data_IF_748330227609
#
_entry.id   IF_748330227609
#
_cell.length_a   1.000
_cell.length_b   1.000
_cell.length_c   1.000
_cell.angle_alpha   90.00
_cell.angle_beta   90.00
_cell.angle_gamma   90.00
#
_symmetry.space_group_name_H-M   'P 1'
#
loop_
_entity.id
_entity.type
_entity.pdbx_description
1 polymer ?
#
# COMPACT_ATOMS: atom_id res chain seq x y z
N UNK A 1 20.31 -8.97 -24.82
CA UNK A 1 19.87 -9.35 -26.02
C UNK A 1 18.13 -10.27 -25.43
N UNK A 2 18.64 -11.79 -24.52
CA UNK A 2 17.73 -12.59 -24.16
C UNK A 2 16.92 -12.19 -23.41
N UNK A 3 16.91 -11.33 -22.18
CA UNK A 3 15.59 -10.56 -21.19
C UNK A 3 14.77 -10.17 -22.52
N UNK A 4 15.08 -8.86 -23.47
CA UNK A 4 13.87 -8.18 -24.57
C UNK A 4 13.66 -9.02 -24.88
N UNK A 5 14.07 -10.25 -25.63
CA UNK A 5 12.91 -11.69 -26.24
C UNK A 5 11.87 -11.99 -25.41
N UNK A 6 12.45 -12.39 -24.13
CA UNK A 6 11.73 -13.06 -23.02
C UNK A 6 10.55 -12.25 -22.96
N UNK A 7 10.31 -10.87 -22.82
CA UNK A 7 9.44 -9.47 -22.22
C UNK A 7 8.62 -9.93 -23.70
N UNK A 8 9.05 -9.49 -24.80
CA UNK A 8 8.22 -9.74 -26.08
C UNK A 8 7.31 -11.29 -25.98
N UNK A 9 8.31 -12.56 -25.63
CA UNK A 9 7.66 -13.83 -26.07
C UNK A 9 6.25 -13.51 -25.06
N UNK A 10 6.32 -13.12 -23.89
CA UNK A 10 5.40 -12.97 -23.14
C UNK A 10 4.28 -12.07 -23.64
N UNK A 11 4.91 -10.85 -23.54
CA UNK A 11 3.90 -10.21 -24.63
C UNK A 11 3.37 -10.60 -25.67
N UNK A 12 3.32 -11.36 -26.47
CA UNK A 12 3.01 -11.59 -27.83
C UNK A 12 2.05 -12.84 -27.12
N UNK A 13 2.28 -13.38 -26.46
CA UNK A 13 1.29 -14.99 -25.09
C UNK A 13 -0.30 -14.08 -25.10
N UNK A 14 0.10 -13.12 -24.29
CA UNK A 14 -1.33 -12.82 -24.24
C UNK A 14 -1.76 -11.53 -24.78
N UNK A 15 -1.12 -10.64 -25.82
CA UNK A 15 -1.49 -9.62 -26.83
C UNK A 15 -2.51 -10.21 -27.43
N UNK A 16 -3.41 -11.13 -28.12
CA UNK A 16 -4.55 -11.51 -28.37
C UNK A 16 -5.47 -11.56 -27.45
N UNK A 17 -5.32 -11.86 -26.16
CA UNK A 17 -6.38 -12.15 -25.29
C UNK A 17 -6.81 -10.76 -24.50
N UNK A 18 -5.58 -9.98 -24.70
CA UNK A 18 -5.82 -8.39 -24.13
C UNK A 18 -6.85 -7.63 -25.63
N UNK A 19 -6.29 -7.97 -26.43
CA UNK A 19 -7.20 -7.24 -27.74
C UNK A 19 -8.55 -7.78 -27.97
N UNK A 20 -8.71 -8.90 -27.30
CA UNK A 20 -10.16 -9.47 -27.34
C UNK A 20 -10.94 -8.89 -26.44
N UNK A 21 -10.50 -8.55 -25.26
CA UNK A 21 -11.03 -8.33 -24.14
C UNK A 21 -11.70 -6.33 -23.96
N UNK A 22 -10.05 -5.98 -24.90
CA UNK A 22 -10.43 -4.41 -25.11
C UNK A 22 -11.22 -4.33 -26.08
N UNK A 23 -11.55 -5.27 -27.17
CA UNK A 23 -12.52 -5.44 -27.82
C UNK A 23 -13.78 -5.50 -27.45
N UNK A 24 -13.99 -6.23 -26.67
CA UNK A 24 -15.50 -6.42 -25.78
C UNK A 24 -15.77 -5.69 -25.16
N UNK A 25 -15.12 -4.51 -24.17
CA UNK A 25 -15.50 -3.83 -23.29
C UNK A 25 -15.45 -2.58 -24.29
N UNK A 26 -14.70 -2.05 -25.59
CA UNK A 26 -15.34 -1.06 -26.29
C UNK A 26 -16.74 -1.38 -27.08
N UNK A 27 -17.20 -2.92 -27.85
CA UNK A 27 -18.98 -2.78 -28.09
C UNK A 27 -19.41 -2.51 -27.07
N UNK A 28 -19.35 -2.72 -25.53
CA UNK A 28 -20.61 -2.53 -24.24
C UNK A 28 -20.56 -1.25 -23.93
N UNK A 29 -19.46 -0.53 -24.79
CA UNK A 29 -19.55 1.26 -24.38
C UNK A 29 -20.04 1.86 -25.33
N UNK A 30 -20.28 1.15 -26.82
CA UNK A 30 -20.31 2.04 -27.95
C UNK A 30 -21.83 1.28 -28.09
N UNK A 31 -22.14 1.02 -27.32
CA UNK A 31 -24.02 0.19 -27.51
C UNK A 31 -24.67 1.00 -26.17
N UNK A 32 -23.71 1.03 -25.21
CA UNK A 32 -24.52 1.40 -23.71
C UNK A 32 -26.07 2.60 -23.56
N UNK A 33 -25.83 3.53 -24.59
CA UNK A 33 -26.61 4.62 -24.30
C UNK A 33 -27.77 4.02 -24.92
N UNK A 34 -27.72 3.06 -25.86
CA UNK A 34 -29.18 2.51 -26.33
C UNK A 34 -29.64 1.34 -25.99
N UNK A 35 -28.83 1.47 -25.05
CA UNK A 35 -29.34 0.23 -24.39
C UNK A 35 -30.37 0.09 -23.12
N UNK A 36 -31.52 -0.57 -23.16
CA UNK A 36 -32.30 -0.19 -21.92
C UNK A 36 -32.01 -0.66 -20.73
N UNK A 37 -33.04 -0.36 -19.19
CA UNK A 37 -32.54 -0.60 -18.13
C UNK A 37 -32.08 -1.62 -17.49
N UNK A 38 -32.91 -3.10 -18.39
CA UNK A 38 -32.64 -4.06 -18.36
C UNK A 38 -31.49 -4.65 -19.23
N UNK A 39 -30.73 -4.16 -19.96
CA UNK A 39 -29.42 -4.03 -20.63
C UNK A 39 -28.32 -3.38 -20.33
N UNK A 40 -29.06 -2.49 -19.77
CA UNK A 40 -27.62 -1.85 -18.96
C UNK A 40 -26.87 -2.11 -17.48
N UNK A 41 -27.94 -2.72 -16.59
CA UNK A 41 -27.34 -3.44 -15.52
C UNK A 41 -26.89 -4.67 -15.84
N UNK A 42 -27.28 -5.63 -17.25
CA UNK A 42 -26.20 -6.51 -17.62
C UNK A 42 -25.21 -6.41 -18.23
N UNK A 43 -24.84 -5.15 -19.09
CA UNK A 43 -23.34 -4.81 -20.03
C UNK A 43 -22.76 -4.23 -17.92
N UNK A 44 -22.83 -3.24 -16.93
CA UNK A 44 -22.70 -3.14 -15.86
C UNK A 44 -21.86 -4.65 -15.64
N UNK A 45 -22.67 -5.75 -15.29
CA UNK A 45 -22.12 -6.97 -14.82
C UNK A 45 -21.08 -7.55 -16.06
N UNK A 46 -21.26 -7.39 -16.78
CA UNK A 46 -20.59 -8.02 -18.04
C UNK A 46 -18.81 -7.42 -17.49
N UNK A 47 -19.04 -5.70 -17.70
CA UNK A 47 -18.10 -4.68 -17.32
C UNK A 47 -17.36 -5.37 -16.13
N UNK A 48 -17.88 -5.78 -15.46
CA UNK A 48 -17.36 -6.01 -13.66
C UNK A 48 -16.54 -7.30 -13.89
N UNK A 49 -17.04 -8.21 -15.18
CA UNK A 49 -16.47 -9.33 -15.15
C UNK A 49 -15.13 -9.11 -16.33
N UNK A 50 -15.68 -8.16 -16.81
CA UNK A 50 -14.38 -7.59 -18.07
C UNK A 50 -13.09 -7.96 -17.10
N UNK A 51 -12.90 -6.10 -16.50
CA UNK A 51 -12.47 -6.24 -15.45
C UNK A 51 -11.27 -7.08 -14.62
N UNK A 52 -12.15 -8.46 -13.83
CA UNK A 52 -11.49 -9.34 -13.56
C UNK A 52 -10.77 -10.12 -14.48
N UNK A 53 -11.07 -10.07 -15.20
CA UNK A 53 -10.60 -10.92 -16.56
C UNK A 53 -9.00 -10.45 -17.10
N UNK A 54 -9.28 -9.09 -16.99
CA UNK A 54 -8.17 -8.00 -17.46
C UNK A 54 -6.80 -8.02 -16.24
N UNK A 55 -7.60 -7.66 -15.07
CA UNK A 55 -6.50 -8.13 -13.52
C UNK A 55 -5.72 -9.93 -13.87
N UNK A 56 -6.82 -10.62 -13.86
CA UNK A 56 -6.11 -12.08 -14.25
C UNK A 56 -5.22 -11.81 -15.02
N UNK A 57 -5.30 -11.77 -16.35
CA UNK A 57 -4.71 -11.52 -17.51
C UNK A 57 -3.18 -10.90 -16.96
N UNK A 58 -3.48 -9.49 -16.44
CA UNK A 58 -2.29 -8.73 -15.86
C UNK A 58 -1.00 -9.59 -14.90
N UNK A 59 -1.90 -10.36 -14.32
CA UNK A 59 -1.25 -10.92 -13.46
C UNK A 59 -0.40 -12.18 -13.57
N UNK A 60 -1.51 -13.28 -14.44
CA UNK A 60 -1.01 -14.38 -15.24
C UNK A 60 0.81 -13.58 -15.97
N UNK A 61 0.47 -12.83 -16.45
CA UNK A 61 1.98 -11.99 -17.40
C UNK A 61 2.77 -11.90 -16.80
N UNK A 62 2.73 -10.96 -14.93
CA UNK A 62 3.64 -10.78 -14.81
C UNK A 62 4.19 -11.82 -13.75
N UNK A 63 3.03 -13.08 -13.31
CA UNK A 63 4.01 -14.13 -13.34
C UNK A 63 4.97 -15.20 -13.80
N UNK A 64 4.49 -15.16 -15.24
CA UNK A 64 5.27 -15.69 -16.61
C UNK A 64 6.91 -14.84 -16.51
N UNK A 65 6.71 -13.76 -16.63
CA UNK A 65 7.50 -12.41 -16.49
C UNK A 65 8.67 -13.05 -15.43
N UNK A 66 8.22 -13.31 -14.04
CA UNK A 66 9.07 -14.22 -13.15
C UNK A 66 9.60 -15.08 -13.68
N UNK A 67 8.75 -16.31 -13.66
CA UNK A 67 9.31 -17.70 -14.35
C UNK A 67 10.50 -17.06 -15.67
N UNK A 68 10.27 -16.55 -16.55
CA UNK A 68 11.17 -16.21 -17.52
C UNK A 68 12.46 -15.83 -16.93
N UNK A 69 12.51 -14.53 -15.73
CA UNK A 69 13.26 -14.19 -15.47
C UNK A 69 14.23 -15.21 -14.33
N UNK A 70 13.73 -16.15 -13.99
CA UNK A 70 14.24 -17.20 -13.19
C UNK A 70 15.10 -18.06 -13.74
N UNK A 71 14.41 -18.74 -15.67
CA UNK A 71 14.86 -19.52 -16.70
C UNK A 71 15.86 -18.82 -16.71
N UNK A 72 16.10 -17.69 -16.82
CA UNK A 72 17.77 -16.71 -17.44
C UNK A 72 18.70 -16.90 -16.77
N UNK A 73 18.41 -16.80 -15.62
CA UNK A 73 19.09 -16.94 -14.28
C UNK A 73 20.04 -18.39 -14.58
N UNK A 74 19.19 -19.24 -14.20
CA UNK A 74 19.19 -20.73 -14.38
C UNK A 74 20.51 -20.61 -15.41
N UNK A 75 19.97 -20.47 -16.87
CA UNK A 75 20.67 -20.43 -18.17
C UNK A 75 21.89 -19.69 -17.64
N UNK A 76 22.17 -18.34 -17.44
CA UNK A 76 23.31 -17.58 -16.94
C UNK A 76 24.43 -18.17 -15.91
N UNK A 77 24.34 -19.10 -15.29
CA UNK A 77 24.98 -20.27 -14.49
C UNK A 77 24.68 -21.61 -15.03
N UNK A 78 24.72 -21.80 -15.97
CA UNK A 78 25.11 -23.00 -16.77
C UNK A 78 23.88 -23.84 -17.02
N UNK A 79 22.50 -23.78 -16.41
CA UNK A 79 21.54 -24.68 -17.06
C UNK A 79 21.36 -25.36 -18.78
N UNK A 80 21.65 -26.22 -19.23
CA UNK A 80 21.44 -26.24 -20.51
C UNK A 80 20.79 -27.27 -21.13
N UNK A 81 19.65 -27.94 -20.37
CA UNK A 81 18.64 -28.49 -20.39
C UNK A 81 17.46 -27.92 -20.83
N UNK A 82 17.23 -28.25 -22.33
CA UNK A 82 16.17 -27.34 -23.34
C UNK A 82 14.63 -27.53 -22.51
N UNK A 83 14.60 -29.08 -22.00
CA UNK A 83 13.09 -29.22 -21.31
C UNK A 83 12.97 -28.90 -19.92
N UNK A 84 14.13 -28.57 -19.28
CA UNK A 84 14.24 -28.56 -17.84
C UNK A 84 13.68 -27.02 -17.71
N UNK A 85 14.40 -26.10 -18.79
CA UNK A 85 14.26 -24.65 -18.90
C UNK A 85 12.58 -24.46 -19.51
N UNK A 86 12.14 -25.10 -20.39
CA UNK A 86 10.60 -25.29 -21.09
C UNK A 86 9.86 -25.33 -19.44
N UNK A 87 10.02 -26.37 -18.98
CA UNK A 87 9.00 -26.17 -17.45
C UNK A 87 9.53 -24.92 -16.70
N UNK A 88 10.70 -24.87 -16.50
CA UNK A 88 10.84 -23.46 -15.41
C UNK A 88 9.76 -22.22 -16.34
N UNK A 89 10.10 -22.22 -17.81
CA UNK A 89 9.35 -20.87 -18.02
C UNK A 89 7.44 -21.08 -18.28
N UNK A 90 7.38 -22.74 -17.67
CA UNK A 90 5.85 -22.67 -17.73
C UNK A 90 5.27 -22.82 -16.68
N UNK A 91 6.12 -22.96 -15.14
CA UNK A 91 5.75 -23.09 -14.10
C UNK A 91 5.12 -21.78 -13.52
N UNK A 92 4.59 -21.77 -12.15
CA UNK A 92 4.71 -20.73 -11.60
C UNK A 92 6.08 -20.06 -10.64
N UNK A 93 5.95 -18.92 -10.24
CA UNK A 93 7.60 -18.29 -9.85
C UNK A 93 7.71 -19.28 -8.99
N UNK A 94 6.90 -19.56 -8.31
CA UNK A 94 7.31 -20.88 -6.87
C UNK A 94 7.94 -21.95 -7.57
N UNK A 95 7.49 -22.92 -8.47
CA UNK A 95 7.95 -23.63 -8.74
C UNK A 95 8.85 -23.77 -9.91
N UNK A 96 9.24 -22.82 -10.44
CA UNK A 96 10.46 -22.22 -11.47
C UNK A 96 11.52 -22.04 -10.18
N UNK A 97 11.29 -21.98 -9.33
CA UNK A 97 12.40 -20.95 -8.50
C UNK A 97 12.78 -22.62 -8.19
N UNK A 98 12.04 -23.22 -7.45
CA UNK A 98 12.09 -24.55 -6.89
C UNK A 98 13.25 -25.26 -7.93
N UNK A 99 12.70 -25.62 -9.16
CA UNK A 99 13.10 -26.55 -10.36
C UNK A 99 14.62 -25.38 -10.64
N UNK A 100 14.91 -24.40 -11.18
CA UNK A 100 15.96 -23.67 -11.12
C UNK A 100 16.79 -23.38 -9.86
N UNK A 101 16.78 -24.10 -8.77
CA UNK A 101 17.78 -23.81 -7.23
C UNK A 101 19.24 -24.29 -7.65
N UNK A 102 19.07 -25.63 -8.23
CA UNK A 102 20.43 -26.26 -8.43
C UNK A 102 21.52 -25.15 -8.90
N UNK A 103 20.75 -24.54 -10.25
CA UNK A 103 21.59 -23.19 -11.23
C UNK A 103 21.71 -21.96 -10.39
N UNK A 104 20.54 -21.58 -9.71
CA UNK A 104 20.75 -20.34 -9.13
C UNK A 104 22.30 -20.68 -7.98
N UNK A 105 23.38 -20.06 -8.42
CA UNK A 105 24.17 -20.10 -7.65
C UNK A 105 23.74 -19.10 -6.37
N UNK A 106 23.88 -19.73 -5.08
CA UNK A 106 23.88 -19.32 -3.91
C UNK A 106 24.62 -18.07 -3.95
N UNK A 107 23.55 -16.69 -3.62
CA UNK A 107 24.64 -15.50 -4.09
C UNK A 107 25.64 -15.83 -2.84
N UNK A 108 26.88 -15.91 -3.04
CA UNK A 108 27.82 -16.01 -1.94
C UNK A 108 28.21 -14.73 -1.52
N UNK A 109 27.34 -14.09 -0.50
CA UNK A 109 27.44 -12.61 -0.37
C UNK A 109 29.06 -12.58 0.13
N UNK A 110 29.59 -12.25 -0.70
CA UNK A 110 30.91 -11.47 -0.95
C UNK A 110 30.66 -10.91 0.35
N UNK A 111 31.37 -11.17 1.51
CA UNK A 111 31.62 -10.39 2.86
C UNK A 111 31.91 -9.19 2.71
N UNK A 112 30.88 -8.15 3.09
CA UNK A 112 30.85 -6.58 2.51
C UNK A 112 31.78 -6.38 3.83
N UNK A 113 32.77 -5.25 3.12
CA UNK A 113 33.46 -4.52 3.72
C UNK A 113 32.64 -3.56 4.79
N UNK A 114 33.69 -4.14 5.86
CA UNK A 114 33.60 -3.43 7.21
C UNK A 114 34.07 -1.77 6.93
N UNK A 115 32.84 -1.07 7.06
CA UNK A 115 33.14 0.17 7.46
C UNK A 115 33.08 0.95 8.76
N UNK A 116 34.37 1.41 9.26
CA UNK A 116 34.28 2.72 10.31
C UNK A 116 34.81 3.81 10.21
N UNK A 117 33.88 4.31 10.89
CA UNK A 117 34.06 5.90 10.84
C UNK A 117 34.15 6.16 12.20
N UNK A 118 35.50 7.13 12.59
CA UNK A 118 35.97 7.59 13.83
C UNK A 118 36.93 8.35 13.53
N UNK A 119 37.06 9.39 15.05
CA UNK A 119 37.99 11.05 14.71
C UNK A 119 39.25 10.41 15.02
N UNK A 120 39.94 10.86 14.39
CA UNK A 120 41.59 10.85 14.32
C UNK A 120 42.23 12.56 14.20
N UNK A 121 42.02 13.12 15.42
CA UNK A 121 42.70 14.79 15.70
C UNK A 121 42.19 15.76 14.84
N UNK A 122 40.56 15.69 15.37
CA UNK A 122 40.11 16.74 14.90
C UNK A 122 39.23 16.48 13.28
N UNK A 123 39.73 15.12 12.94
CA UNK A 123 38.97 14.96 11.38
C UNK A 123 38.46 13.45 11.95
N UNK A 124 37.06 13.79 10.48
CA UNK A 124 36.49 12.05 10.37
C UNK A 124 37.21 11.32 9.47
N UNK A 125 37.58 10.06 9.78
CA UNK A 125 38.64 9.10 8.73
C UNK A 125 37.37 8.06 8.71
N UNK A 126 37.16 7.33 7.50
CA UNK A 126 36.28 6.42 7.03
C UNK A 126 37.38 5.11 6.65
N UNK A 127 37.73 4.63 7.50
CA UNK A 127 38.71 2.84 7.27
C UNK A 127 37.30 1.87 6.66
N UNK A 128 37.70 1.39 5.18
CA UNK A 128 36.60 0.16 4.52
C UNK A 128 37.94 -0.92 4.56
N UNK A 129 37.35 -1.51 6.09
CA UNK A 129 38.23 -3.00 5.91
C UNK A 129 37.65 -4.53 5.43
N UNK A 130 38.78 -5.06 5.07
CA UNK A 130 38.48 -6.51 4.47
C UNK A 130 37.40 -7.03 5.76
N UNK A 131 36.25 -7.71 5.45
CA UNK A 131 35.74 -8.48 6.62
C UNK A 131 36.34 -9.91 7.06
N UNK A 132 37.12 -10.20 6.01
CA UNK A 132 37.04 -11.37 5.84
C UNK A 132 38.28 -11.78 5.97
N UNK A 133 39.54 -11.01 6.01
CA UNK A 133 41.10 -10.68 6.43
C UNK A 133 41.57 -9.69 7.19
N UNK A 134 40.23 -8.83 7.67
CA UNK A 134 40.94 -7.81 8.52
C UNK A 134 41.22 -7.01 8.24
N UNK A 135 42.02 -6.86 6.38
CA UNK A 135 43.40 -5.83 6.41
C UNK A 135 42.22 -4.40 5.91
N UNK A 136 43.28 -3.38 6.13
CA UNK A 136 42.45 -2.26 5.90
C UNK A 136 42.79 -1.91 4.13
N UNK A 137 41.71 -2.18 3.37
CA UNK A 137 41.54 -1.60 2.48
C UNK A 137 41.71 -0.05 1.59
N UNK A 138 41.10 0.40 2.33
CA UNK A 138 41.34 2.05 2.27
C UNK A 138 40.89 3.24 3.29
N UNK A 139 41.67 4.10 3.51
CA UNK A 139 41.49 5.19 4.23
C UNK A 139 40.94 6.49 3.54
N UNK A 140 39.51 6.77 4.24
CA UNK A 140 39.22 8.50 3.28
C UNK A 140 39.08 9.52 4.77
N UNK A 141 39.77 10.57 4.40
CA UNK A 141 39.61 11.64 5.20
C UNK A 141 38.06 12.00 4.77
N UNK A 142 37.55 12.46 6.01
CA UNK A 142 36.19 13.06 5.59
C UNK A 142 35.88 14.72 5.90
N UNK A 143 37.16 14.75 6.79
CA UNK A 143 37.20 16.83 6.74
C UNK A 143 36.91 16.84 8.36
N UNK A 144 37.03 18.13 8.93
CA UNK A 144 36.24 18.30 10.03
C UNK A 144 34.69 18.04 10.19
N UNK A 145 34.67 17.36 11.39
CA UNK A 145 33.30 17.23 11.67
C UNK A 145 32.36 18.11 11.63
N UNK A 146 31.26 18.53 10.81
CA UNK A 146 30.56 19.54 10.87
C UNK A 146 29.51 19.56 12.82
N UNK A 147 29.86 20.69 13.04
CA UNK A 147 28.95 20.84 14.38
C UNK A 147 27.50 20.46 14.22
N UNK A 148 27.09 19.90 15.17
CA UNK A 148 25.79 19.14 14.43
C UNK A 148 24.22 20.20 14.53
N UNK A 149 24.98 21.68 14.66
CA UNK A 149 24.40 23.00 14.75
C UNK A 149 24.23 23.08 13.73
N UNK A 150 25.28 22.87 12.65
CA UNK A 150 25.57 23.72 11.59
C UNK A 150 24.41 22.40 10.46
N UNK A 151 24.44 21.34 10.85
CA UNK A 151 23.74 20.33 9.78
C UNK A 151 22.20 20.75 9.90
N UNK A 152 22.10 20.84 11.15
CA UNK A 152 20.57 21.36 11.34
C UNK A 152 19.99 22.29 10.56
N UNK A 153 20.65 23.10 10.54
CA UNK A 153 19.87 24.37 9.73
C UNK A 153 20.01 24.41 8.36
N UNK A 154 21.40 23.72 7.35
CA UNK A 154 20.62 23.17 6.33
C UNK A 154 19.04 22.44 6.11
N UNK A 155 19.14 21.45 7.01
CA UNK A 155 17.83 20.61 7.26
C UNK A 155 16.31 20.87 7.14
N UNK A 156 16.77 22.36 7.94
CA UNK A 156 15.46 23.16 8.30
C UNK A 156 15.43 24.08 7.17
N UNK A 157 16.11 24.43 6.43
CA UNK A 157 16.05 25.61 4.77
C UNK A 157 15.33 24.59 3.95
N UNK A 158 15.90 23.02 3.88
CA UNK A 158 15.16 22.17 3.28
C UNK A 158 13.78 21.91 3.24
N UNK A 159 13.59 21.99 4.66
CA UNK A 159 12.08 21.29 5.06
C UNK A 159 11.15 22.72 4.46
N UNK A 160 11.38 24.14 4.70
CA UNK A 160 10.90 25.22 4.23
C UNK A 160 10.90 25.15 3.09
N UNK A 161 11.50 25.06 2.25
CA UNK A 161 11.78 25.10 0.76
C UNK A 161 10.82 23.84 0.33
N UNK A 162 10.91 22.78 0.38
CA UNK A 162 9.64 21.72 -0.11
C UNK A 162 8.51 22.28 0.73
N UNK A 163 8.16 22.64 1.65
CA UNK A 163 6.94 23.33 1.66
C UNK A 163 6.56 24.18 1.02
N UNK A 164 7.09 25.23 0.79
CA UNK A 164 7.24 26.32 -0.24
C UNK A 164 6.89 25.53 -1.95
N UNK A 165 7.90 24.87 -1.98
CA UNK A 165 7.45 24.01 -3.57
C UNK A 165 5.86 23.06 -3.58
N UNK A 166 5.25 22.74 -2.62
CA UNK A 166 4.18 21.43 -2.27
C UNK A 166 2.78 22.48 -1.58
N UNK A 167 2.29 23.45 -1.89
CA UNK A 167 1.49 24.42 -1.10
C UNK A 167 0.10 23.42 -1.10
N UNK A 168 -0.10 22.10 -2.52
CA UNK A 168 -0.90 21.45 -2.40
C UNK A 168 -1.00 19.97 -1.59
N UNK A 169 0.22 19.59 -1.17
CA UNK A 169 0.35 18.07 -0.59
C UNK A 169 -0.78 18.35 0.72
N UNK A 170 -0.94 17.17 1.09
CA UNK A 170 -1.36 16.79 2.82
C UNK A 170 -0.65 16.58 3.51
N UNK A 171 -1.14 16.74 4.92
CA UNK A 171 0.10 16.48 5.90
C UNK A 171 1.05 15.39 6.00
N UNK A 172 0.43 14.05 5.94
CA UNK A 172 0.64 12.72 5.81
C UNK A 172 1.58 12.90 4.83
N UNK A 173 1.45 13.63 3.28
CA UNK A 173 2.14 13.82 2.45
C UNK A 173 3.84 14.68 2.70
N UNK A 174 3.78 15.38 3.51
CA UNK A 174 4.44 16.79 3.57
C UNK A 174 5.43 15.67 4.74
N UNK A 175 4.96 15.19 5.78
CA UNK A 175 5.33 14.92 7.07
C UNK A 175 6.24 13.66 6.57
N UNK A 176 5.78 12.64 6.00
CA UNK A 176 6.73 11.68 5.22
C UNK A 176 7.64 12.05 4.46
N UNK A 177 7.70 12.94 3.32
CA UNK A 177 8.47 13.55 2.36
C UNK A 177 9.73 14.53 3.29
N UNK A 178 9.31 15.58 4.72
CA UNK A 178 10.19 15.80 5.45
C UNK A 178 11.06 14.84 5.63
N UNK A 179 10.46 13.75 6.37
CA UNK A 179 11.39 12.60 6.92
C UNK A 179 12.30 11.58 6.05
N UNK A 180 12.21 11.83 5.10
CA UNK A 180 12.54 11.12 3.87
C UNK A 180 13.82 11.88 3.72
N UNK A 181 13.84 13.10 3.68
CA UNK A 181 14.52 14.65 2.77
C UNK A 181 15.23 14.89 4.30
N UNK A 182 14.87 14.94 5.36
CA UNK A 182 15.60 15.77 6.43
C UNK A 182 16.32 14.88 6.98
N UNK A 183 17.19 14.77 7.42
CA UNK A 183 17.94 13.22 8.10
C UNK A 183 18.52 13.52 9.56
N UNK A 184 17.93 14.62 9.94
CA UNK A 184 18.48 15.41 11.37
C UNK A 184 17.01 15.77 12.08
N UNK A 185 16.15 16.52 11.16
CA UNK A 185 15.15 16.24 11.92
C UNK A 185 14.47 15.61 12.78
N UNK A 186 13.57 15.54 14.25
CA UNK A 186 13.00 14.65 14.53
C UNK A 186 11.89 14.67 14.52
N UNK A 187 10.61 13.83 14.20
CA UNK A 187 9.37 14.00 14.47
C UNK A 187 8.92 14.92 15.08
N UNK A 188 8.97 15.53 16.30
CA UNK A 188 8.57 16.86 16.87
C UNK A 188 8.99 18.26 15.95
N UNK A 189 10.26 17.79 15.95
CA UNK A 189 10.68 18.97 14.78
C UNK A 189 10.34 19.41 13.80
N UNK A 190 9.42 18.07 12.93
CA UNK A 190 9.35 17.99 11.51
C UNK A 190 7.71 18.70 12.17
N UNK A 191 7.09 18.03 13.18
CA UNK A 191 5.88 18.82 13.01
C UNK A 191 5.43 20.42 13.62
N UNK A 192 6.99 20.89 14.57
CA UNK A 192 6.75 21.96 14.48
C UNK A 192 6.65 23.24 13.06
N UNK A 193 7.68 22.67 12.70
CA UNK A 193 7.94 23.31 11.04
C UNK A 193 6.54 23.55 10.14
N UNK A 194 5.85 21.96 10.24
CA UNK A 194 4.29 21.85 9.62
C UNK A 194 3.55 22.88 10.69
N UNK A 195 3.59 23.17 11.83
CA UNK A 195 2.41 23.61 12.71
C UNK A 195 3.04 25.26 12.27
N UNK A 196 4.15 25.84 12.29
CA UNK A 196 4.39 26.92 11.84
C UNK A 196 4.12 27.23 10.72
N UNK A 197 3.60 26.29 10.02
CA UNK A 197 2.85 26.87 8.09
C UNK A 197 1.75 26.84 8.58
N UNK A 198 0.92 26.49 9.29
CA UNK A 198 -0.46 26.37 9.69
C UNK A 198 -1.08 25.46 9.07
N UNK A 199 0.38 23.99 8.69
CA UNK A 199 -0.36 22.89 7.88
C UNK A 199 -0.79 22.49 9.54
N UNK A 200 -1.64 22.21 9.85
CA UNK A 200 -1.89 21.11 11.00
C UNK A 200 -2.13 19.70 10.38
N UNK A 201 -1.93 18.53 10.98
CA UNK A 201 -2.99 17.73 10.76
C UNK A 201 -3.97 17.69 10.93
N UNK A 202 -5.10 17.59 9.64
CA UNK A 202 -6.08 17.72 9.59
C UNK A 202 -6.27 16.48 10.75
N UNK A 203 -6.58 16.63 11.93
CA UNK A 203 -8.06 16.14 12.21
C UNK A 203 -8.96 16.59 11.85
N UNK A 204 -9.05 15.49 10.34
CA UNK A 204 -10.95 15.26 10.40
C UNK A 204 -11.37 15.06 11.90
N UNK A 205 -12.08 15.90 12.25
CA UNK A 205 -13.18 15.61 13.26
C UNK A 205 -14.05 13.91 12.52
N UNK A 206 -12.94 13.07 12.96
CA UNK A 206 -13.59 11.83 13.58
C UNK A 206 -14.73 12.07 14.45
N UNK A 207 -15.66 12.53 13.85
CA UNK A 207 -16.88 12.40 14.86
C UNK A 207 -16.91 12.04 15.73
N UNK A 208 -16.40 12.66 16.98
CA UNK A 208 -16.10 11.98 17.89
C UNK A 208 -17.39 11.55 18.16
N UNK A 209 -17.81 10.34 18.50
CA UNK A 209 -19.03 9.65 18.72
C UNK A 209 -18.88 9.52 20.45
N UNK A 210 -19.31 10.68 20.63
CA UNK A 210 -19.43 11.27 22.53
C UNK A 210 -20.87 10.47 22.55
N UNK A 211 -20.52 10.15 23.50
CA UNK A 211 -21.77 9.01 24.45
C UNK A 211 -23.79 9.87 24.20
N UNK A 212 -23.08 11.59 23.46
CA UNK A 212 -24.63 12.09 23.64
C UNK A 212 -24.84 11.66 21.65
N UNK A 213 -23.61 11.67 20.83
CA UNK A 213 -24.30 11.32 19.46
C UNK A 213 -24.02 9.93 19.59
N UNK A 214 -23.53 8.70 19.88
CA UNK A 214 -23.78 7.44 20.17
C UNK A 214 -25.71 6.92 19.84
N UNK A 215 -25.72 8.09 21.28
CA UNK A 215 -27.34 7.70 21.53
C UNK A 215 -28.99 7.87 20.41
N UNK A 216 -27.72 9.01 20.03
CA UNK A 216 -29.07 9.66 18.89
C UNK A 216 -28.80 8.20 17.09
N UNK A 217 -27.69 8.76 17.09
CA UNK A 217 -27.45 7.22 16.42
C UNK A 217 -27.89 6.38 16.20
N UNK A 218 -27.89 5.21 17.48
CA UNK A 218 -28.01 4.29 17.87
C UNK A 218 -29.88 4.31 17.61
N UNK A 219 -30.92 5.50 18.40
CA UNK A 219 -32.06 5.70 17.68
C UNK A 219 -32.58 5.51 16.59
N UNK A 220 -31.77 6.06 15.73
CA UNK A 220 -31.53 6.49 14.31
C UNK A 220 -31.64 5.01 13.68
N UNK A 221 -30.32 4.19 14.08
CA UNK A 221 -30.28 2.62 13.35
C UNK A 221 -31.66 2.22 13.84
N UNK A 222 -32.06 2.27 14.80
CA UNK A 222 -32.91 1.21 15.44
C UNK A 222 -34.46 1.52 14.07
N UNK A 223 -34.29 3.06 14.23
CA UNK A 223 -36.21 2.75 13.59
C UNK A 223 -35.39 2.85 11.99
N UNK A 224 -34.09 2.75 11.00
CA UNK A 224 -34.45 2.26 9.95
C UNK A 224 -33.80 0.84 9.93
N UNK A 225 -34.02 0.19 11.36
CA UNK A 225 -32.88 -1.28 10.55
C UNK A 225 -33.95 -2.22 11.51
N UNK A 226 -34.75 -1.61 12.67
CA UNK A 226 -35.51 -2.39 13.70
C UNK A 226 -34.56 -3.30 14.70
N UNK A 227 -35.22 -4.61 14.54
CA UNK A 227 -34.32 -5.65 15.77
C UNK A 227 -33.23 -5.62 15.57
N UNK A 228 -33.07 -5.92 13.58
CA UNK A 228 -31.70 -6.31 12.98
C UNK A 228 -30.66 -5.16 12.84
N UNK A 229 -30.35 -4.17 14.23
CA UNK A 229 -30.10 -2.97 13.62
C UNK A 229 -28.46 -3.42 14.58
N UNK A 230 -28.74 -3.98 15.36
CA UNK A 230 -27.08 -5.04 15.64
C UNK A 230 -26.51 -5.29 14.65
N UNK A 231 -26.90 -6.45 14.02
CA UNK A 231 -26.33 -7.05 13.10
C UNK A 231 -25.97 -6.46 11.88
N UNK A 232 -26.62 -5.67 11.35
CA UNK A 232 -26.80 -4.59 10.22
C UNK A 232 -24.98 -4.05 10.21
N UNK A 233 -24.75 -3.40 11.53
CA UNK A 233 -23.79 -2.60 11.63
C UNK A 233 -22.55 -3.79 12.32
N UNK A 234 -22.67 -4.43 12.49
CA UNK A 234 -21.38 -5.69 13.01
C UNK A 234 -21.29 -6.03 11.78
N UNK A 235 -21.77 -6.37 10.60
CA UNK A 235 -21.62 -7.02 9.25
C UNK A 235 -21.28 -5.94 8.00
N UNK A 236 -21.50 -5.05 8.14
CA UNK A 236 -21.38 -3.86 7.54
C UNK A 236 -20.39 -3.26 7.39
N UNK A 237 -19.99 -2.70 8.75
CA UNK A 237 -18.94 -1.56 9.76
C UNK A 237 -19.18 -0.48 9.72
N UNK A 238 -20.17 -0.07 8.64
CA UNK A 238 -20.71 1.16 8.37
C UNK A 238 -22.00 1.64 8.73
N UNK A 239 -22.35 3.10 8.79
CA UNK A 239 -23.39 4.01 8.72
C UNK A 239 -23.52 5.10 7.98
N UNK A 240 -24.75 5.36 7.36
CA UNK A 240 -25.03 6.27 6.79
C UNK A 240 -25.30 7.56 7.17
N UNK A 241 -25.07 8.45 7.12
CA UNK A 241 -24.97 9.53 8.12
C UNK A 241 -25.12 10.96 7.28
N UNK A 242 -26.44 11.46 7.01
CA UNK A 242 -26.52 12.50 6.31
C UNK A 242 -25.83 11.77 4.75
N UNK A 243 -26.62 11.13 3.79
CA UNK A 243 -26.59 10.58 2.94
C UNK A 243 -25.25 10.29 2.59
N UNK A 244 -23.78 9.90 3.40
CA UNK A 244 -22.53 9.29 3.48
C UNK A 244 -22.40 8.51 4.44
N UNK A 245 -21.56 7.22 3.78
CA UNK A 245 -21.55 5.78 4.42
C UNK A 245 -20.13 6.30 5.14
N UNK A 246 -20.53 6.27 6.30
CA UNK A 246 -19.33 6.83 7.42
C UNK A 246 -18.59 4.82 7.80
N UNK A 247 -16.97 4.54 7.71
CA UNK A 247 -16.52 3.62 8.14
C UNK A 247 -16.85 3.68 9.50
N UNK A 248 -16.82 2.80 10.64
CA UNK A 248 -16.37 2.92 12.03
C UNK A 248 -15.05 2.01 12.54
N UNK A 249 -14.84 2.47 13.61
CA UNK A 249 -13.99 1.86 14.44
C UNK A 249 -14.47 0.57 14.72
N UNK A 250 -13.53 -0.40 15.06
CA UNK A 250 -14.41 -1.64 16.20
C UNK A 250 -14.59 -1.40 17.54
N UNK A 251 -14.06 0.24 18.25
CA UNK A 251 -14.32 0.31 19.37
C UNK A 251 -15.95 1.04 19.50
N UNK A 252 -16.02 1.69 18.04
CA UNK A 252 -17.16 2.76 17.83
C UNK A 252 -18.56 1.55 17.45
N UNK A 253 -17.92 0.30 16.77
CA UNK A 253 -19.36 -0.75 16.55
C UNK A 253 -19.85 -1.23 18.00
N UNK A 254 -18.76 -1.36 18.77
CA UNK A 254 -19.08 -2.42 20.08
C UNK A 254 -19.97 -1.04 20.98
N UNK A 255 -19.60 0.20 21.12
CA UNK A 255 -20.31 1.05 21.59
C UNK A 255 -21.60 1.12 21.04
N UNK A 256 -21.83 1.54 20.26
CA UNK A 256 -22.83 1.34 18.99
C UNK A 256 -24.19 0.02 19.79
N UNK A 257 -23.25 -1.34 19.44
CA UNK A 257 -24.36 -2.38 19.32
C UNK A 257 -24.76 -2.14 20.93
N UNK A 258 -23.80 -2.07 21.90
CA UNK A 258 -24.34 -1.87 23.37
C UNK A 258 -25.47 -0.81 23.55
N UNK A 259 -25.25 0.64 23.31
CA UNK A 259 -26.39 1.22 23.48
C UNK A 259 -27.78 0.41 22.88
N UNK A 260 -27.61 0.43 21.49
CA UNK A 260 -28.96 -0.30 20.93
C UNK A 260 -29.28 -1.26 21.65
N UNK A 261 -28.65 -2.27 22.21
CA UNK A 261 -29.14 -3.83 22.92
C UNK A 261 -29.82 -2.91 23.67
N UNK A 262 -29.32 -1.65 25.14
CA UNK A 262 -29.92 -1.60 25.73
C UNK A 262 -31.23 -0.43 25.63
N UNK A 263 -31.18 0.45 24.68
CA UNK A 263 -32.38 0.88 24.12
C UNK A 263 -33.54 -0.55 23.81
N UNK A 264 -33.54 -1.43 23.27
CA UNK A 264 -34.36 -2.02 22.83
C UNK A 264 -34.83 -2.78 23.93
N UNK A 265 -34.01 -3.60 25.16
CA UNK A 265 -34.15 -3.69 26.42
C UNK A 265 -35.14 -2.84 27.10
N UNK A 266 -34.75 -1.47 27.11
CA UNK A 266 -36.04 -0.76 27.74
C UNK A 266 -37.22 -0.71 27.06
N UNK A 267 -37.45 -0.71 26.12
CA UNK A 267 -38.58 -1.43 25.07
C UNK A 267 -39.57 -1.75 25.98
N UNK A 268 -38.96 -3.27 25.90
CA UNK A 268 -39.69 -4.18 26.11
C UNK A 268 -39.93 -4.16 27.53
N UNK A 269 -38.74 -3.76 28.72
CA UNK A 269 -39.21 -3.31 29.85
C UNK A 269 -40.20 -2.69 30.02
N UNK A 270 -40.87 -1.75 29.61
CA UNK A 270 -42.29 -1.38 29.79
C UNK A 270 -43.24 -1.62 29.69
N UNK A 271 -43.88 -2.29 30.86
CA UNK A 271 -44.86 -3.35 30.72
C UNK A 271 -46.41 -2.37 30.19
N UNK A 272 -46.61 -3.99 29.72
CA UNK A 272 -48.29 -3.13 28.73
C UNK A 272 -49.05 -2.25 29.39
N UNK A 273 -48.83 -2.31 30.82
CA UNK A 273 -50.26 -1.83 31.08
C UNK A 273 -50.17 -0.40 31.63
N UNK A 274 -49.28 0.05 31.17
CA UNK A 274 -48.90 1.61 31.42
C UNK A 274 -49.69 2.42 30.15
N UNK A 275 -49.71 2.02 29.16
CA UNK A 275 -50.42 2.62 27.88
C UNK A 275 -52.13 2.60 27.83
N UNK A 276 -52.25 1.97 28.87
CA UNK A 276 -54.30 2.46 29.81
C UNK A 276 -54.44 2.97 30.37
#
# INVERSE_FOLDING_TARGET
>A
MAEKQARNAVEAEFAQTEKDLATARQNIINNYDTFTAAEKKRADAALLSLNEKDAFVARNKAEREQSYKIALEAVKNGLTDNKLLTEIQNSTPEKALELAQPFLKEKVETPKPIIKDYEVGGKMVRDVIDSATGKLISRTDLGIKPSGEDEKKDDYAKAEKFLIDNPAASYEELKNALLQNTKKLSISEIEAVLADKGITKDIKPEQFFTAENIKDISKELIKIYGEDAVKSIETTGKININDKDVKLSKDQIKSLSEEIKKQQEEKVKKPWWKFW
#
